data_IF_220940797258
#
_entry.id   IF_220940797258
#
_cell.length_a   1.000
_cell.length_b   1.000
_cell.length_c   1.000
_cell.angle_alpha   90.00
_cell.angle_beta   90.00
_cell.angle_gamma   90.00
#
_symmetry.space_group_name_H-M   'P 1'
#
loop_
_entity.id
_entity.type
_entity.pdbx_description
1 polymer ?
#
# COMPACT_ATOMS: atom_id res chain seq x y z
N UNK A 1 10.04 -3.51 0.80
CA UNK A 1 8.59 -3.72 1.47
C UNK A 1 8.28 -4.62 1.25
N UNK A 2 7.69 -4.78 2.12
CA UNK A 2 7.05 -6.86 2.78
C UNK A 2 6.05 -7.30 1.49
N UNK A 3 6.03 -8.46 2.09
CA UNK A 3 5.28 -9.02 0.50
C UNK A 3 3.57 -9.47 0.97
N UNK A 4 3.19 -8.64 1.70
CA UNK A 4 2.12 -8.51 1.97
C UNK A 4 1.11 -8.36 1.05
N UNK A 5 1.01 -7.19 0.54
CA UNK A 5 0.79 -6.74 -1.06
C UNK A 5 0.67 -7.51 -2.22
N UNK A 6 2.12 -8.10 -2.20
CA UNK A 6 1.95 -9.34 -3.61
C UNK A 6 1.84 -10.17 -3.49
N UNK A 7 1.64 -10.94 -2.32
CA UNK A 7 0.77 -12.29 -2.43
C UNK A 7 -0.54 -12.36 -2.60
N UNK A 8 -0.77 -13.28 -3.65
CA UNK A 8 -1.87 -13.59 -3.65
C UNK A 8 -2.38 -15.37 -4.21
N UNK A 9 -3.21 -15.67 -4.40
CA UNK A 9 -4.08 -17.09 -4.20
C UNK A 9 -4.75 -17.22 -5.88
N UNK A 10 -4.69 -18.36 -6.04
CA UNK A 10 -5.48 -18.37 -7.30
C UNK A 10 -4.43 -18.20 -8.42
N UNK A 11 -5.14 -18.60 -9.39
CA UNK A 11 -4.58 -18.01 -11.00
C UNK A 11 -4.64 -16.31 -11.11
N UNK A 12 -3.41 -15.87 -11.47
CA UNK A 12 -4.11 -14.24 -12.14
C UNK A 12 -3.46 -13.90 -13.55
N UNK A 13 -3.36 -13.49 -14.25
CA UNK A 13 -3.11 -12.98 -15.69
C UNK A 13 -3.73 -11.87 -15.93
N UNK A 14 -2.79 -10.35 -15.95
CA UNK A 14 -2.25 -9.37 -15.85
C UNK A 14 -1.96 -8.95 -17.63
N UNK A 15 -2.44 -8.38 -18.59
CA UNK A 15 -2.41 -7.86 -19.64
C UNK A 15 -1.86 -6.46 -19.74
N UNK A 16 -1.06 -5.81 -19.72
CA UNK A 16 -0.48 -4.80 -19.84
C UNK A 16 -0.74 -4.39 -21.48
N UNK A 17 -1.40 -2.99 -22.20
CA UNK A 17 -1.05 -2.57 -23.35
C UNK A 17 -0.59 -1.43 -23.12
N UNK A 18 0.59 -1.06 -23.73
CA UNK A 18 1.10 0.45 -23.66
C UNK A 18 0.80 0.86 -25.18
N UNK A 19 -0.87 2.14 -25.51
CA UNK A 19 -0.70 2.40 -26.19
C UNK A 19 -0.18 3.51 -26.73
N UNK A 20 0.33 4.61 -25.84
CA UNK A 20 0.94 5.98 -25.76
C UNK A 20 2.34 5.50 -24.94
N UNK A 21 3.34 6.11 -25.16
CA UNK A 21 3.88 6.37 -23.95
C UNK A 21 3.26 7.36 -22.73
N UNK A 22 2.24 7.59 -22.64
CA UNK A 22 1.38 8.34 -21.59
C UNK A 22 -0.03 7.58 -21.24
N UNK A 23 0.03 6.62 -21.97
CA UNK A 23 -1.38 6.12 -22.19
C UNK A 23 -0.87 4.21 -21.80
N UNK A 24 -1.64 3.72 -20.97
CA UNK A 24 -1.56 2.42 -20.38
C UNK A 24 -2.58 2.00 -20.51
N UNK A 25 -3.55 0.60 -20.85
CA UNK A 25 -4.44 -0.28 -19.99
C UNK A 25 -4.09 -1.83 -19.95
N UNK A 26 -4.48 -1.86 -19.02
CA UNK A 26 -4.62 -3.29 -18.27
C UNK A 26 -5.85 -4.13 -17.78
N UNK A 27 -5.69 -5.10 -18.38
CA UNK A 27 -6.55 -5.99 -18.32
C UNK A 27 -5.72 -6.81 -17.48
N UNK A 28 -6.65 -7.26 -16.27
CA UNK A 28 -6.66 -8.06 -14.68
C UNK A 28 -7.27 -9.44 -14.71
N UNK A 29 -7.17 -10.20 -15.22
CA UNK A 29 -8.18 -11.30 -14.97
C UNK A 29 -7.37 -12.13 -13.30
N UNK A 30 -8.31 -12.20 -12.52
CA UNK A 30 -8.48 -13.18 -11.51
C UNK A 30 -8.99 -14.21 -11.34
N UNK A 31 -8.53 -15.12 -11.47
CA UNK A 31 -9.24 -16.41 -11.40
C UNK A 31 -9.49 -17.01 -9.76
N UNK A 32 -10.12 -17.07 -9.64
CA UNK A 32 -10.74 -16.87 -7.55
C UNK A 32 -9.57 -18.16 -7.24
N UNK A 33 -9.30 -18.20 -5.84
CA UNK A 33 -9.06 -19.10 -4.93
C UNK A 33 -10.28 -19.35 -4.01
N UNK A 34 -10.42 -20.18 -3.47
CA UNK A 34 -12.05 -20.34 -2.04
C UNK A 34 -12.59 -19.70 -2.07
N UNK A 35 -11.14 -18.28 -1.68
CA UNK A 35 -11.81 -17.10 -0.31
C UNK A 35 -12.52 -15.84 -1.24
N UNK A 36 -12.19 -16.09 -2.77
CA UNK A 36 -12.31 -14.80 -3.09
C UNK A 36 -12.97 -15.34 -5.21
N UNK A 37 -13.97 -14.78 -5.53
CA UNK A 37 -14.06 -15.01 -6.89
C UNK A 37 -13.75 -14.82 -7.94
N UNK A 38 -13.54 -15.19 -9.21
CA UNK A 38 -13.45 -14.88 -10.32
C UNK A 38 -13.70 -13.75 -10.70
N UNK A 39 -12.73 -12.57 -11.21
CA UNK A 39 -13.52 -11.11 -11.49
C UNK A 39 -12.54 -11.11 -12.58
N UNK A 40 -12.98 -9.83 -13.55
CA UNK A 40 -12.01 -9.26 -14.73
C UNK A 40 -12.10 -7.85 -13.86
N UNK A 41 -10.70 -7.20 -13.89
CA UNK A 41 -10.74 -5.63 -13.67
C UNK A 41 -10.09 -4.85 -15.08
N UNK A 42 -10.89 -3.95 -15.43
CA UNK A 42 -9.85 -3.30 -16.24
C UNK A 42 -9.72 -1.62 -15.87
N UNK A 43 -8.42 -2.12 -16.29
CA UNK A 43 -7.86 -0.81 -15.81
C UNK A 43 -7.14 0.21 -16.99
N UNK A 44 -7.27 1.27 -16.69
CA UNK A 44 -6.34 2.53 -17.82
C UNK A 44 -5.93 3.24 -16.68
N UNK A 45 -4.60 3.92 -17.32
CA UNK A 45 -3.91 4.65 -16.55
C UNK A 45 -3.02 5.72 -17.53
N UNK A 46 -3.29 7.15 -17.46
CA UNK A 46 -2.58 8.39 -18.26
C UNK A 46 -1.98 8.93 -17.51
N UNK A 47 -0.62 9.03 -17.81
CA UNK A 47 0.57 9.58 -17.35
C UNK A 47 0.49 10.79 -18.05
N UNK A 48 0.92 11.78 -17.85
CA UNK A 48 0.69 13.60 -18.21
C UNK A 48 1.83 13.75 -17.22
N UNK A 49 2.68 15.44 -18.08
CA UNK A 49 4.10 16.08 -17.57
C UNK A 49 3.48 16.56 -15.78
N UNK A 50 1.49 16.42 -15.89
CA UNK A 50 1.28 17.19 -14.02
C UNK A 50 0.50 16.69 -13.73
N UNK A 51 -0.25 15.68 -14.36
CA UNK A 51 -1.08 14.84 -14.08
C UNK A 51 -1.53 13.46 -14.46
N UNK A 52 -1.54 12.81 -13.14
CA UNK A 52 -1.90 11.44 -13.75
C UNK A 52 -3.09 11.02 -13.00
N UNK A 53 -3.64 9.82 -13.88
CA UNK A 53 -5.19 9.58 -14.24
C UNK A 53 -5.22 7.97 -13.81
N UNK A 54 -6.01 7.59 -13.07
CA UNK A 54 -5.98 5.98 -12.98
C UNK A 54 -7.27 5.62 -12.81
N UNK A 55 -8.14 4.79 -13.96
CA UNK A 55 -9.36 4.13 -13.45
C UNK A 55 -9.64 2.40 -13.82
N UNK A 56 -9.89 2.15 -13.09
CA UNK A 56 -10.38 0.61 -12.65
C UNK A 56 -11.29 0.44 -12.23
N UNK A 57 -12.49 -0.52 -13.58
CA UNK A 57 -13.66 -1.32 -13.42
C UNK A 57 -13.73 -2.57 -13.27
N UNK A 58 -13.96 -3.10 -12.24
CA UNK A 58 -14.18 -4.05 -11.88
C UNK A 58 -15.93 -4.97 -12.38
N UNK A 59 -16.04 -6.32 -12.15
CA UNK A 59 -16.75 -7.01 -13.36
C UNK A 59 -18.22 -6.53 -12.62
N UNK A 60 -18.29 -6.55 -11.22
CA UNK A 60 -18.93 -6.67 -10.58
C UNK A 60 -19.77 -4.58 -10.64
N UNK A 61 -19.62 -3.65 -11.17
CA UNK A 61 -19.73 -2.66 -11.74
C UNK A 61 -18.73 -1.19 -10.36
N UNK A 62 -17.78 -2.20 -10.00
CA UNK A 62 -16.98 -1.35 -8.92
C UNK A 62 -16.08 -0.47 -9.75
N UNK A 63 -16.26 0.76 -9.19
CA UNK A 63 -14.99 1.87 -10.03
C UNK A 63 -14.17 2.40 -9.20
N UNK A 64 -12.97 2.17 -9.57
CA UNK A 64 -12.28 3.28 -9.00
C UNK A 64 -10.99 3.72 -9.35
N UNK A 65 -11.50 5.54 -9.39
CA UNK A 65 -10.62 6.47 -10.12
C UNK A 65 -9.75 6.85 -9.00
N UNK A 66 -8.60 7.45 -9.48
CA UNK A 66 -7.32 8.05 -8.97
C UNK A 66 -6.78 9.15 -10.25
N UNK A 67 -7.21 10.42 -9.58
CA UNK A 67 -6.61 11.64 -10.27
C UNK A 67 -5.75 12.40 -9.11
N UNK A 68 -4.12 12.24 -9.89
CA UNK A 68 -2.94 12.99 -8.95
C UNK A 68 -3.16 14.22 -9.87
N UNK A 69 -2.81 15.54 -9.41
CA UNK A 69 -2.56 16.81 -9.97
C UNK A 69 -1.27 17.53 -9.26
N UNK A 70 -0.04 17.73 -9.94
CA UNK A 70 1.06 18.47 -9.52
C UNK A 70 0.52 19.93 -9.95
N UNK A 71 0.25 20.85 -8.99
CA UNK A 71 0.33 22.32 -9.00
C UNK A 71 1.55 23.18 -9.65
N UNK A 72 2.74 21.90 -8.68
CA UNK A 72 4.14 22.50 -8.59
C UNK A 72 5.12 21.52 -8.40
N UNK A 73 6.33 21.07 -7.97
CA UNK A 73 6.98 20.16 -7.62
C UNK A 73 6.80 20.31 -6.44
N UNK A 74 6.50 21.12 -5.63
CA UNK A 74 6.61 20.97 -4.30
C UNK A 74 4.81 20.70 -3.91
N UNK A 75 3.98 20.96 -4.71
CA UNK A 75 2.15 20.51 -4.29
C UNK A 75 1.58 19.73 -5.51
N UNK A 76 1.40 18.88 -4.65
CA UNK A 76 0.24 17.94 -5.23
C UNK A 76 -0.96 17.32 -4.61
N UNK A 77 -2.16 17.72 -5.30
CA UNK A 77 -3.32 17.41 -5.12
C UNK A 77 -3.82 15.87 -5.54
N UNK A 78 -4.30 15.33 -4.80
CA UNK A 78 -5.10 13.24 -5.02
C UNK A 78 -6.17 13.23 -5.20
N UNK A 79 -7.44 13.21 -5.72
CA UNK A 79 -8.28 12.87 -5.83
C UNK A 79 -8.76 11.38 -6.13
N UNK A 80 -9.19 10.29 -4.86
CA UNK A 80 -9.47 9.39 -5.20
C UNK A 80 -10.70 8.93 -4.82
N UNK A 81 -11.44 8.66 -5.37
CA UNK A 81 -12.76 7.73 -5.65
C UNK A 81 -13.37 6.07 -5.64
N UNK A 82 -13.63 5.78 -4.98
CA UNK A 82 -14.48 4.49 -5.02
C UNK A 82 -15.78 4.46 -5.02
N UNK A 83 -16.50 3.82 -6.35
CA UNK A 83 -17.91 3.80 -6.26
C UNK A 83 -17.99 2.28 -6.44
N UNK A 84 -18.88 2.09 -5.45
CA UNK A 84 -19.56 0.83 -5.16
C UNK A 84 -20.91 0.92 -5.49
N UNK A 85 -21.46 -0.69 -6.10
CA UNK A 85 -22.55 -0.91 -6.60
C UNK A 85 -23.65 -1.03 -4.99
N UNK A 86 -22.93 -1.17 -4.03
CA UNK A 86 -23.58 -1.07 -2.55
C UNK A 86 -24.17 0.13 -1.82
N UNK A 87 -25.19 0.15 -2.11
CA UNK A 87 -25.42 2.20 -1.40
C UNK A 87 -24.73 2.07 0.19
N UNK A 88 -24.34 2.97 0.52
CA UNK A 88 -23.44 3.91 1.49
C UNK A 88 -22.34 3.27 1.42
N UNK A 89 -21.44 2.47 0.32
CA UNK A 89 -19.91 2.20 0.61
C UNK A 89 -19.47 2.95 -0.59
N UNK A 90 -19.73 4.12 -1.43
CA UNK A 90 -18.82 4.76 -1.88
C UNK A 90 -17.66 5.79 -0.93
N UNK A 91 -16.55 5.81 -1.57
CA UNK A 91 -15.45 6.11 -0.79
C UNK A 91 -14.97 7.53 -1.64
N UNK A 92 -14.78 8.79 -0.96
CA UNK A 92 -14.50 9.47 -1.61
C UNK A 92 -13.19 10.49 -1.12
N UNK A 93 -12.12 9.97 -1.49
CA UNK A 93 -10.61 10.66 -0.89
C UNK A 93 -9.98 11.63 -1.42
N UNK A 94 -9.70 12.81 -0.84
CA UNK A 94 -9.03 13.93 -1.43
C UNK A 94 -7.84 14.06 -0.65
N UNK A 95 -6.66 14.30 -1.27
CA UNK A 95 -5.51 14.30 -0.33
C UNK A 95 -4.79 15.40 -0.79
N UNK A 96 -3.98 16.28 -0.20
CA UNK A 96 -3.18 17.46 -0.21
C UNK A 96 -1.86 17.45 0.31
N UNK A 97 -1.02 17.06 -0.60
CA UNK A 97 0.42 16.69 -0.59
C UNK A 97 1.50 18.36 -0.36
N UNK A 98 2.13 18.53 0.57
CA UNK A 98 2.92 19.69 0.70
C UNK A 98 4.30 19.18 0.48
N UNK A 99 5.15 19.08 -0.05
CA UNK A 99 6.97 18.73 0.28
C UNK A 99 7.43 20.48 0.19
N UNK A 100 7.55 20.49 1.48
CA UNK A 100 8.63 21.73 1.60
C UNK A 100 9.80 21.59 1.94
N UNK A 101 11.19 22.32 2.05
CA UNK A 101 12.47 21.72 1.80
C UNK A 101 12.50 21.02 3.00
N UNK A 102 12.20 21.42 4.65
CA UNK A 102 12.71 20.71 5.26
C UNK A 102 11.31 19.79 6.26
N UNK A 103 10.53 20.21 5.94
CA UNK A 103 9.03 19.55 6.53
C UNK A 103 8.58 19.02 4.92
N UNK A 104 7.19 18.07 5.48
CA UNK A 104 6.14 17.56 4.55
C UNK A 104 4.80 18.08 5.64
N UNK A 105 3.93 18.10 4.50
CA UNK A 105 2.20 18.26 5.26
C UNK A 105 1.62 17.40 4.26
N UNK A 106 0.57 16.50 4.83
CA UNK A 106 0.21 15.83 3.80
C UNK A 106 -1.63 15.86 4.74
N UNK A 107 -2.57 16.49 3.95
CA UNK A 107 -3.67 16.65 4.34
C UNK A 107 -4.85 15.61 3.92
N UNK A 108 -5.47 14.71 4.52
CA UNK A 108 -6.42 13.66 3.41
C UNK A 108 -7.63 13.77 4.30
N UNK A 109 -8.83 14.11 3.36
CA UNK A 109 -10.36 14.08 3.54
C UNK A 109 -10.69 12.99 3.03
N UNK A 110 -11.46 12.36 4.03
CA UNK A 110 -12.07 11.17 3.12
C UNK A 110 -13.69 10.99 3.60
N UNK A 111 -14.80 10.37 2.60
CA UNK A 111 -16.39 10.98 2.83
C UNK A 111 -16.39 11.93 3.71
N UNK A 112 -15.39 13.59 2.97
CA UNK A 112 -16.63 14.68 3.68
C UNK A 112 -17.89 14.94 2.70
N UNK A 113 -18.31 14.74 3.86
CA UNK A 113 -20.36 14.94 3.70
C UNK A 113 -20.42 16.26 4.46
N UNK A 114 -20.61 17.68 3.53
CA UNK A 114 -20.55 18.58 3.90
C UNK A 114 -22.22 18.92 4.30
N UNK A 115 -23.27 17.92 4.40
CA UNK A 115 -24.81 18.01 5.06
C UNK A 115 -24.73 17.03 6.11
N UNK A 116 -23.98 16.09 6.55
CA UNK A 116 -24.51 15.81 8.03
C UNK A 116 -22.89 16.20 8.68
N UNK A 117 -21.65 16.73 8.32
CA UNK A 117 -20.85 17.35 8.59
C UNK A 117 -20.15 16.02 9.21
N UNK A 118 -20.02 14.86 8.45
CA UNK A 118 -19.64 13.62 9.02
C UNK A 118 -18.35 13.74 8.03
N UNK A 119 -17.20 12.46 8.33
CA UNK A 119 -16.01 12.67 7.54
C UNK A 119 -14.57 12.18 8.56
N UNK A 120 -13.50 11.75 7.89
CA UNK A 120 -12.56 11.28 8.80
C UNK A 120 -11.59 12.67 7.99
N UNK A 121 -10.96 13.02 8.41
CA UNK A 121 -9.75 14.12 8.47
C UNK A 121 -8.47 13.74 9.19
N UNK A 122 -7.38 13.74 8.11
CA UNK A 122 -6.20 13.23 8.37
C UNK A 122 -5.39 13.95 8.24
N UNK A 123 -4.50 14.82 9.11
CA UNK A 123 -3.22 15.72 8.69
C UNK A 123 -2.37 14.96 9.15
N UNK A 124 -0.95 15.07 8.67
CA UNK A 124 0.33 14.30 8.46
C UNK A 124 1.29 15.56 8.87
N UNK A 125 2.29 15.87 9.59
CA UNK A 125 3.31 16.45 9.73
C UNK A 125 4.91 16.00 9.44
N UNK A 126 5.33 15.87 8.90
CA UNK A 126 6.64 15.19 9.16
C UNK A 126 7.92 16.29 8.91
N UNK A 127 8.81 16.82 10.08
CA UNK A 127 9.97 17.59 10.23
C UNK A 127 11.05 16.52 10.21
N UNK A 128 12.32 17.47 9.43
CA UNK A 128 13.44 16.95 9.69
C UNK A 128 14.08 17.77 10.43
N UNK A 129 14.45 16.91 11.70
CA UNK A 129 14.81 17.83 13.01
C UNK A 129 16.67 17.82 12.45
N UNK A 130 17.02 16.54 11.95
CA UNK A 130 18.57 16.50 11.26
C UNK A 130 18.50 16.25 10.12
N UNK A 131 19.88 15.86 9.36
CA UNK A 131 20.13 15.29 8.04
C UNK A 131 19.74 13.46 8.47
N UNK A 132 19.17 13.19 9.41
CA UNK A 132 19.35 11.64 9.80
C UNK A 132 18.14 11.10 10.28
N UNK A 133 17.31 12.31 11.03
CA UNK A 133 16.61 12.08 11.79
C UNK A 133 14.96 13.62 11.55
N UNK A 134 14.09 12.52 11.12
CA UNK A 134 12.73 13.01 11.19
C UNK A 134 11.70 12.94 12.13
N UNK A 135 11.49 13.54 12.15
CA UNK A 135 9.90 13.38 13.58
C UNK A 135 8.56 13.99 13.07
N UNK A 136 7.59 13.34 13.09
CA UNK A 136 6.65 13.79 12.81
C UNK A 136 5.26 13.55 13.39
N UNK A 137 4.32 14.22 13.11
CA UNK A 137 2.78 13.46 14.30
C UNK A 137 1.86 13.84 12.67
N UNK A 138 0.89 12.71 13.20
CA UNK A 138 -0.16 12.52 12.91
C UNK A 138 -1.40 12.55 13.27
N UNK A 139 -2.63 13.33 12.90
CA UNK A 139 -3.57 14.04 13.90
C UNK A 139 -4.45 13.17 13.08
N UNK A 140 -5.54 12.30 13.38
CA UNK A 140 -6.84 11.55 12.59
C UNK A 140 -7.89 12.36 13.61
N UNK A 141 -9.09 12.67 12.90
CA UNK A 141 -9.94 13.12 13.23
C UNK A 141 -11.10 12.80 12.51
N UNK A 142 -11.94 11.91 13.21
CA UNK A 142 -12.79 11.05 12.99
C UNK A 142 -14.16 11.40 13.15
N UNK A 143 -15.33 11.81 12.38
CA UNK A 143 -16.25 11.75 12.81
C UNK A 143 -17.44 10.81 11.92
N UNK A 144 -17.52 9.40 12.29
CA UNK A 144 -17.97 8.44 11.82
C UNK A 144 -19.82 8.60 11.73
N UNK A 145 -20.15 9.39 12.73
CA UNK A 145 -21.76 9.41 13.37
C UNK A 145 -21.93 10.70 14.07
N UNK A 146 -22.81 11.48 13.43
CA UNK A 146 -23.32 12.73 14.28
C UNK A 146 -23.24 12.65 15.68
N UNK A 147 -22.37 13.02 16.41
CA UNK A 147 -22.20 13.10 18.16
C UNK A 147 -20.81 11.49 18.57
N UNK A 148 -20.16 11.53 17.79
CA UNK A 148 -19.15 10.81 17.85
C UNK A 148 -17.91 10.98 17.17
N UNK A 149 -17.30 12.14 18.21
CA UNK A 149 -15.63 12.60 17.54
C UNK A 149 -14.60 11.80 17.90
N UNK A 150 -13.94 10.94 17.20
CA UNK A 150 -12.57 10.26 17.88
C UNK A 150 -11.10 10.79 17.21
N UNK A 151 -10.66 11.65 17.77
CA UNK A 151 -9.55 12.27 17.32
C UNK A 151 -8.20 10.95 17.89
N UNK A 152 -7.52 10.75 16.84
CA UNK A 152 -6.43 9.54 17.64
C UNK A 152 -5.10 10.62 16.91
N UNK A 153 -4.46 10.48 17.79
CA UNK A 153 -3.15 11.07 17.67
C UNK A 153 -1.94 9.81 17.28
N UNK A 154 -0.97 9.93 16.01
CA UNK A 154 -0.03 9.60 16.34
C UNK A 154 1.62 10.24 16.10
N UNK A 155 2.43 9.43 16.40
CA UNK A 155 3.41 9.76 16.25
C UNK A 155 4.76 9.11 15.29
N UNK A 156 5.26 9.67 14.82
CA UNK A 156 6.23 9.01 13.87
C UNK A 156 8.04 9.59 13.91
N UNK A 157 8.62 8.83 14.02
CA UNK A 157 9.69 8.81 14.06
C UNK A 157 10.73 8.47 12.78
N UNK A 158 11.52 8.81 11.62
CA UNK A 158 12.45 8.39 11.25
C UNK A 158 13.83 8.67 11.15
N UNK A 159 15.01 7.74 11.16
CA UNK A 159 15.96 7.50 11.09
C UNK A 159 16.95 6.64 10.35
N UNK A 160 17.29 7.87 9.48
CA UNK A 160 17.78 7.29 7.99
C UNK A 160 19.38 7.13 8.18
N UNK A 161 20.34 5.95 8.64
CA UNK A 161 21.36 5.97 8.77
C UNK A 161 22.38 5.81 7.20
N UNK A 162 23.36 5.36 7.11
CA UNK A 162 23.98 5.17 5.51
C UNK A 162 24.20 3.90 4.93
N UNK A 163 23.18 2.69 5.44
CA UNK A 163 23.13 1.82 4.65
C UNK A 163 22.16 1.31 5.21
N UNK A 164 21.08 2.11 6.23
CA UNK A 164 19.73 1.61 7.01
C UNK A 164 18.50 2.50 7.31
N UNK A 165 17.37 2.38 6.92
CA UNK A 165 16.82 3.32 7.92
C UNK A 165 15.67 2.45 8.76
N UNK A 166 15.03 3.05 9.94
CA UNK A 166 14.64 2.67 11.55
C UNK A 166 13.14 3.65 11.11
N UNK A 167 12.17 2.97 11.11
CA UNK A 167 11.11 3.95 11.69
C UNK A 167 10.19 3.31 12.62
N UNK A 168 9.56 4.20 13.63
CA UNK A 168 9.12 3.89 14.70
C UNK A 168 7.50 5.04 14.49
N UNK A 169 6.68 4.07 14.52
CA UNK A 169 5.28 4.63 15.06
C UNK A 169 4.49 4.10 15.85
N UNK A 170 3.82 5.00 16.92
CA UNK A 170 3.18 5.25 17.89
C UNK A 170 1.64 5.83 17.53
N UNK A 171 0.97 5.19 17.76
CA UNK A 171 -0.71 5.60 17.40
C UNK A 171 -1.01 5.54 18.99
N UNK A 172 -1.69 6.44 19.02
CA UNK A 172 -2.45 7.13 20.50
C UNK A 172 -3.17 5.81 21.10
N UNK A 173 -4.20 4.89 20.06
CA UNK A 173 -4.83 3.84 20.49
C UNK A 173 -4.16 2.64 21.10
N UNK A 174 -3.20 2.61 21.12
CA UNK A 174 -2.10 1.67 21.65
C UNK A 174 -1.76 0.94 20.73
N UNK A 175 -1.64 1.59 19.90
CA UNK A 175 -0.40 0.39 18.59
C UNK A 175 1.25 1.17 18.48
N UNK A 176 2.09 0.24 18.56
CA UNK A 176 3.67 0.54 18.55
C UNK A 176 4.02 0.14 16.80
N UNK A 177 4.62 0.46 15.95
CA UNK A 177 5.02 -0.28 15.04
C UNK A 177 6.13 0.13 14.80
N UNK A 178 7.24 -0.70 14.83
CA UNK A 178 8.69 -0.18 14.87
C UNK A 178 9.06 -0.78 13.20
N UNK A 179 9.81 -0.87 12.40
CA UNK A 179 10.48 -1.38 11.35
C UNK A 179 11.94 -0.98 10.75
N UNK A 180 12.81 -1.70 10.81
CA UNK A 180 14.40 -1.80 10.02
C UNK A 180 14.39 -2.61 8.93
N UNK A 181 14.92 -1.36 7.84
CA UNK A 181 15.25 -1.72 6.59
C UNK A 181 16.91 -1.36 6.38
N UNK A 182 17.41 -2.64 5.79
CA UNK A 182 18.73 -2.50 5.83
C UNK A 182 19.03 -3.18 4.22
N UNK A 183 19.72 -2.49 4.10
CA UNK A 183 20.62 -2.31 2.43
C UNK A 183 21.86 -3.34 2.55
N UNK A 184 21.54 -4.65 2.34
CA UNK A 184 23.20 -4.91 2.45
C UNK A 184 24.36 -5.30 1.03
N UNK A 185 23.29 -5.20 0.25
CA UNK A 185 23.78 -4.94 -1.48
C UNK A 185 23.12 -4.65 -2.36
N UNK A 186 23.81 -3.78 -3.48
CA UNK A 186 22.63 -3.66 -4.54
C UNK A 186 21.66 -4.47 -4.94
N UNK A 187 21.64 -6.11 -4.78
CA UNK A 187 21.15 -6.84 -5.19
C UNK A 187 19.97 -7.87 -3.59
N UNK A 188 20.50 -6.98 -2.88
CA UNK A 188 19.85 -7.87 -1.48
C UNK A 188 19.87 -6.68 -0.55
N UNK A 189 18.46 -6.84 -0.07
CA UNK A 189 17.35 -6.08 1.12
C UNK A 189 17.12 -6.99 2.23
N UNK A 190 17.26 -6.08 3.06
CA UNK A 190 16.30 -6.77 4.48
C UNK A 190 15.78 -5.91 4.84
N UNK A 191 14.25 -6.65 5.62
CA UNK A 191 13.47 -6.03 6.48
C UNK A 191 13.08 -6.77 7.40
N UNK A 192 12.77 -5.71 8.72
CA UNK A 192 12.32 -6.31 9.55
C UNK A 192 10.96 -5.19 10.08
N UNK A 193 10.15 -5.97 10.38
CA UNK A 193 8.32 -5.55 11.22
C UNK A 193 8.47 -5.73 12.34
N UNK A 194 8.17 -5.09 13.77
CA UNK A 194 7.33 -5.32 14.56
C UNK A 194 6.10 -4.59 15.22
N UNK A 195 5.06 -5.39 15.03
CA UNK A 195 3.86 -4.35 15.27
C UNK A 195 3.20 -4.65 16.59
N UNK A 196 3.01 -3.94 17.61
CA UNK A 196 2.50 -4.43 19.00
C UNK A 196 1.21 -3.76 19.11
N UNK A 197 0.05 -4.30 19.62
CA UNK A 197 -1.34 -3.99 19.78
C UNK A 197 -1.35 -3.93 21.42
N UNK A 198 -1.32 -2.76 21.85
CA UNK A 198 -1.71 -3.00 23.61
C UNK A 198 -3.35 -2.45 23.67
N UNK A 199 -4.10 -2.61 22.69
CA UNK A 199 -5.12 -1.94 22.69
C UNK A 199 -6.91 -2.89 23.44
N UNK A 200 -7.65 -2.42 24.47
CA UNK A 200 -8.45 -2.94 25.48
C UNK A 200 -8.34 -4.29 25.83
N UNK A 201 -7.01 -4.13 26.57
CA UNK A 201 -6.22 -5.14 27.38
C UNK A 201 -5.62 -6.49 26.90
N UNK A 202 -5.66 -7.15 25.89
CA UNK A 202 -4.97 -7.67 24.95
C UNK A 202 -3.85 -7.28 24.12
N UNK A 203 -2.56 -7.81 24.63
CA UNK A 203 -1.30 -7.51 23.71
C UNK A 203 -1.01 -8.48 23.03
N UNK A 204 -1.05 -8.27 21.96
CA UNK A 204 -0.81 -8.96 20.47
C UNK A 204 0.55 -8.27 19.99
N UNK A 205 1.65 -8.89 20.02
CA UNK A 205 2.65 -8.39 19.35
C UNK A 205 3.20 -9.62 18.20
N UNK A 206 3.47 -9.10 16.59
CA UNK A 206 3.40 -9.67 15.34
C UNK A 206 5.01 -9.23 15.26
N UNK A 207 6.38 -9.56 14.91
CA UNK A 207 7.37 -9.76 14.22
C UNK A 207 7.37 -10.05 12.84
N UNK A 208 7.19 -9.16 11.80
CA UNK A 208 7.77 -10.26 10.81
C UNK A 208 9.52 -10.03 10.38
N UNK A 209 9.82 -10.89 9.51
CA UNK A 209 11.23 -10.58 8.77
C UNK A 209 10.90 -11.03 7.55
N UNK A 210 11.86 -9.68 6.67
CA UNK A 210 11.61 -10.56 4.92
C UNK A 210 12.81 -10.06 4.87
N UNK A 211 13.05 -10.64 3.46
CA UNK A 211 14.23 -10.62 2.47
C UNK A 211 14.31 -9.95 0.95
N UNK A 212 14.28 -9.15 0.40
CA UNK A 212 14.16 -9.24 -0.82
C UNK A 212 15.86 -9.46 -2.09
N UNK A 213 15.40 -10.36 -2.74
CA UNK A 213 16.71 -10.47 -3.33
C UNK A 213 16.22 -10.24 -5.09
N UNK A 214 17.00 -8.96 -5.42
CA UNK A 214 16.86 -9.07 -6.86
C UNK A 214 17.94 -8.94 -7.97
N UNK A 215 17.60 -10.33 -8.85
CA UNK A 215 18.86 -10.58 -9.61
C UNK A 215 18.40 -9.94 -11.44
N UNK A 216 19.00 -9.92 -12.23
CA UNK A 216 19.07 -9.13 -13.76
C UNK A 216 17.53 -9.74 -14.01
N UNK A 217 16.87 -11.40 -14.57
CA UNK A 217 16.03 -11.93 -14.73
C UNK A 217 15.04 -12.43 -13.82
N UNK A 218 15.35 -12.50 -12.71
CA UNK A 218 14.11 -12.66 -11.16
C UNK A 218 14.60 -11.80 -9.94
N UNK A 219 13.01 -11.86 -9.45
CA UNK A 219 13.08 -10.81 -8.08
C UNK A 219 12.01 -11.77 -7.06
N UNK A 220 13.40 -12.25 -6.22
CA UNK A 220 12.73 -13.36 -4.79
C UNK A 220 12.57 -12.65 -4.10
N UNK A 221 11.18 -12.42 -3.19
CA UNK A 221 10.90 -12.02 -1.78
C UNK A 221 10.91 -13.02 -1.20
N UNK A 222 10.95 -13.00 -0.02
CA UNK A 222 10.69 -13.79 1.44
C UNK A 222 9.82 -12.96 2.53
N UNK A 223 9.50 -13.42 3.20
CA UNK A 223 9.12 -13.04 4.72
C UNK A 223 8.45 -14.27 5.45
N UNK A 224 8.77 -14.47 6.66
CA UNK A 224 8.61 -14.92 8.06
C UNK A 224 8.16 -14.20 8.90
N UNK A 225 6.96 -14.55 9.49
CA UNK A 225 6.29 -13.80 10.39
C UNK A 225 6.06 -14.36 12.17
N UNK A 226 6.20 -14.09 13.21
CA UNK A 226 5.93 -15.15 14.38
C UNK A 226 4.90 -15.86 14.84
N UNK A 227 3.87 -15.17 13.69
CA UNK A 227 2.32 -16.17 14.01
C UNK A 227 2.96 -17.79 13.08
N UNK A 228 4.08 -18.09 13.10
CA UNK A 228 4.09 -19.23 12.40
C UNK A 228 4.30 -19.15 10.74
N UNK A 229 4.16 -18.26 9.93
CA UNK A 229 3.64 -17.95 8.95
C UNK A 229 4.38 -17.45 7.68
N UNK A 230 5.07 -18.06 6.99
CA UNK A 230 5.75 -17.53 5.92
C UNK A 230 5.28 -17.58 4.33
N UNK A 231 5.89 -16.96 3.58
CA UNK A 231 5.19 -16.23 2.45
C UNK A 231 6.34 -15.91 1.53
N UNK A 232 6.26 -17.02 0.20
CA UNK A 232 7.57 -16.07 -0.88
C UNK A 232 6.81 -15.50 -2.15
N UNK A 233 7.35 -15.15 -2.46
CA UNK A 233 6.95 -14.76 -4.13
C UNK A 233 8.22 -14.86 -4.91
N UNK A 234 8.10 -15.23 -5.93
CA UNK A 234 8.94 -15.25 -6.96
C UNK A 234 8.84 -14.98 -8.20
N UNK A 235 9.13 -13.36 -8.85
CA UNK A 235 9.02 -12.97 -10.08
C UNK A 235 10.22 -13.37 -11.37
N UNK A 236 9.91 -14.15 -12.19
CA UNK A 236 10.75 -14.61 -12.88
C UNK A 236 10.21 -14.00 -14.61
N UNK A 237 11.17 -13.15 -15.43
CA UNK A 237 10.91 -12.14 -16.38
C UNK A 237 11.88 -13.11 -17.59
N UNK A 238 10.74 -14.24 -18.08
CA UNK A 238 11.52 -15.11 -19.22
C UNK A 238 11.29 -14.98 -20.54
N UNK A 239 10.58 -13.55 -20.92
CA UNK A 239 11.03 -12.49 -22.20
C UNK A 239 10.76 -11.37 -21.56
N UNK A 240 11.07 -10.13 -22.39
CA UNK A 240 10.91 -9.03 -22.65
C UNK A 240 9.02 -8.83 -23.29
N UNK A 241 8.74 -8.15 -21.73
CA UNK A 241 6.87 -7.85 -21.49
C UNK A 241 6.29 -9.17 -21.31
N UNK A 242 7.49 -10.24 -21.16
CA UNK A 242 6.10 -11.48 -20.22
C UNK A 242 7.56 -11.71 -18.98
N UNK A 243 6.40 -11.65 -17.87
CA UNK A 243 7.10 -11.94 -16.28
C UNK A 243 6.25 -13.07 -15.38
N UNK A 244 6.82 -13.98 -15.46
CA UNK A 244 5.68 -15.04 -14.45
C UNK A 244 6.01 -14.84 -13.18
N UNK A 245 5.05 -15.05 -12.49
CA UNK A 245 4.74 -14.61 -10.82
C UNK A 245 4.30 -16.10 -9.88
N UNK A 246 4.95 -16.74 -9.23
CA UNK A 246 4.78 -17.63 -8.31
C UNK A 246 4.86 -17.08 -7.06
N UNK A 247 3.61 -17.24 -5.93
CA UNK A 247 3.42 -16.56 -4.89
C UNK A 247 2.75 -17.81 -3.88
N UNK A 248 3.53 -18.00 -2.96
CA UNK A 248 2.90 -19.16 -1.76
C UNK A 248 3.18 -18.66 -0.43
N UNK A 249 2.05 -19.15 0.56
CA UNK A 249 2.28 -18.33 1.62
C UNK A 249 1.55 -20.19 2.67
N UNK A 250 2.29 -20.00 4.02
CA UNK A 250 2.30 -21.39 4.40
C UNK A 250 1.90 -21.06 5.85
N UNK A 251 0.89 -21.22 6.60
CA UNK A 251 0.65 -21.12 7.48
C UNK A 251 0.55 -22.18 8.52
N UNK A 252 1.57 -22.29 9.51
CA UNK A 252 2.13 -23.78 10.34
C UNK A 252 1.19 -24.13 11.17
N UNK A 253 0.35 -22.88 11.89
CA UNK A 253 -0.65 -22.92 12.90
C UNK A 253 -1.57 -23.54 12.69
N UNK A 254 -2.22 -23.53 11.41
CA UNK A 254 -3.53 -23.66 11.02
C UNK A 254 -3.14 -24.89 10.25
N UNK A 255 -1.97 -25.68 9.47
CA UNK A 255 -1.57 -26.17 8.61
C UNK A 255 -2.32 -25.59 6.93
N UNK A 256 -2.50 -24.61 6.50
CA UNK A 256 -3.49 -24.22 5.71
C UNK A 256 -2.25 -23.91 5.16
N UNK A 257 -1.93 -23.79 3.33
CA UNK A 257 -1.32 -23.19 2.39
C UNK A 257 -1.74 -22.78 1.06
N UNK A 258 -1.69 -21.41 1.30
CA UNK A 258 -2.18 -20.87 -0.37
C UNK A 258 -1.31 -20.60 -1.38
N UNK A 259 -1.54 -21.10 -2.59
CA UNK A 259 -0.62 -20.85 -3.73
C UNK A 259 -1.28 -20.34 -4.85
N UNK A 260 -0.46 -19.26 -4.83
CA UNK A 260 -0.60 -18.43 -6.53
C UNK A 260 -0.11 -18.29 -7.77
N UNK A 261 -0.43 -18.85 -9.15
CA UNK A 261 0.50 -18.43 -10.21
C UNK A 261 0.00 -17.52 -10.97
N UNK A 262 0.67 -16.52 -10.99
CA UNK A 262 0.61 -15.27 -12.02
C UNK A 262 1.16 -14.93 -13.19
N UNK A 263 0.68 -14.82 -14.28
CA UNK A 263 1.29 -13.89 -15.50
C UNK A 263 1.28 -12.66 -16.12
N UNK A 264 2.34 -12.16 -15.99
CA UNK A 264 1.89 -10.44 -16.51
C UNK A 264 2.02 -10.28 -17.88
N UNK A 265 2.07 -9.90 -18.73
CA UNK A 265 1.98 -9.88 -20.30
C UNK A 265 2.20 -8.55 -20.45
N UNK A 266 3.58 -7.53 -21.26
CA UNK A 266 3.64 -5.82 -21.35
C UNK A 266 3.16 -6.07 -23.27
N UNK A 267 2.50 -5.72 -23.96
CA UNK A 267 2.73 -5.58 -25.37
C UNK A 267 2.48 -4.35 -25.68
#
# INVERSE_FOLDING_TARGET
TFLTNHVFDGARCDITKVLTPNFQVTHSFAMGSSASPSSYNFGTAFIGQQSFLSGNLDTDGNVQARANYAWSTHNVSKGQAQFSNTPGHSMLQVEQDYNGKDFNLNVKAVNPSPLEGTGIFIGSYLQSVSQNLALGAEAIYQRPTPGQEETVWSYVAKYTGRDYVATAQYQGFGALQASYYLRYSEKVDFGTEVQILTAGGRRDAVATVGGKFEFRRSTFRGQVDTTGKVSAVLEEKIVPGFSFLVSGEMDHGKGQSRFGVGMMWEV
#
